data_IF_043215681482
#
_entry.id   IF_043215681482
#
_cell.length_a   1.000
_cell.length_b   1.000
_cell.length_c   1.000
_cell.angle_alpha   90.00
_cell.angle_beta   90.00
_cell.angle_gamma   90.00
#
_symmetry.space_group_name_H-M   'P 1'
#
loop_
_entity.id
_entity.type
_entity.pdbx_description
1 polymer ?
#
# COMPACT_ATOMS: atom_id res chain seq x y z
N UNK A 1 7.78 24.75 -1.10
CA UNK A 1 9.20 24.55 -0.48
C UNK A 1 10.22 24.48 -0.92
N UNK A 2 11.09 25.20 -0.11
CA UNK A 2 12.37 25.97 -0.87
C UNK A 2 13.43 24.81 -0.79
N UNK A 3 13.25 24.05 -0.01
CA UNK A 3 14.99 23.25 0.63
C UNK A 3 14.18 21.38 -0.18
N UNK A 4 13.24 20.94 -1.07
CA UNK A 4 12.87 19.98 -1.42
C UNK A 4 13.72 19.07 -2.01
N UNK A 5 14.12 17.88 -1.49
CA UNK A 5 15.00 17.21 -1.65
C UNK A 5 14.79 16.81 -3.54
N UNK A 6 15.89 16.59 -4.16
CA UNK A 6 15.88 15.88 -5.62
C UNK A 6 14.24 14.95 -5.95
N UNK A 7 14.89 14.08 -5.24
CA UNK A 7 13.72 12.58 -5.20
C UNK A 7 12.33 13.68 -5.08
N UNK A 8 11.95 14.57 -4.31
CA UNK A 8 10.42 15.29 -3.96
C UNK A 8 10.14 16.56 -5.23
N UNK A 9 11.11 16.45 -5.89
CA UNK A 9 10.69 17.98 -6.80
C UNK A 9 9.73 18.20 -7.65
N UNK A 10 8.53 16.86 -7.51
CA UNK A 10 7.44 17.01 -8.80
C UNK A 10 6.88 17.46 -7.17
N UNK A 11 6.77 16.96 -6.56
CA UNK A 11 5.61 17.18 -5.17
C UNK A 11 6.02 18.93 -4.98
N UNK A 12 7.23 19.62 -5.02
CA UNK A 12 7.36 20.63 -4.60
C UNK A 12 7.18 21.64 -5.96
N UNK A 13 7.20 21.19 -7.25
CA UNK A 13 6.73 22.32 -8.41
C UNK A 13 5.23 22.08 -8.36
N UNK A 14 4.80 21.12 -7.75
CA UNK A 14 3.19 21.29 -7.83
C UNK A 14 2.44 21.42 -6.56
N UNK A 15 3.62 22.58 -5.72
CA UNK A 15 3.29 23.12 -4.61
C UNK A 15 2.44 22.55 -3.30
N UNK A 16 3.08 20.90 -2.98
CA UNK A 16 2.75 19.86 -1.86
C UNK A 16 3.90 19.76 -1.58
N UNK A 17 3.97 18.91 -0.56
CA UNK A 17 4.85 18.70 0.49
C UNK A 17 4.21 16.87 1.04
N UNK A 18 4.91 15.61 1.22
CA UNK A 18 4.18 14.67 1.30
C UNK A 18 4.26 14.74 3.19
N UNK A 19 3.28 14.07 3.10
CA UNK A 19 2.49 13.93 4.64
C UNK A 19 2.22 12.24 5.12
N UNK A 20 2.73 12.28 5.84
CA UNK A 20 2.09 10.59 6.76
C UNK A 20 1.40 10.70 7.68
N UNK A 21 0.33 11.90 7.78
CA UNK A 21 -0.89 12.36 8.20
C UNK A 21 -2.07 11.34 7.84
N UNK A 22 -2.87 10.84 8.59
CA UNK A 22 -3.74 9.88 7.93
C UNK A 22 -3.51 8.64 7.21
N UNK A 23 -2.00 8.57 7.17
CA UNK A 23 -1.72 7.32 6.83
C UNK A 23 -1.58 5.98 7.17
N UNK A 24 -2.30 5.00 7.70
CA UNK A 24 -2.56 3.72 8.14
C UNK A 24 -1.57 2.37 7.93
N UNK A 25 -0.69 1.95 8.50
CA UNK A 25 0.30 0.81 8.33
C UNK A 25 -1.03 -0.70 8.25
N UNK A 26 -1.17 -0.62 7.06
CA UNK A 26 -2.13 -1.91 7.10
C UNK A 26 -1.83 -3.29 6.66
N UNK A 27 -0.81 -3.53 6.00
CA UNK A 27 -0.46 -4.63 5.43
C UNK A 27 0.95 -4.74 5.80
N UNK A 28 1.97 -5.99 5.53
CA UNK A 28 3.25 -6.43 5.60
C UNK A 28 3.43 -7.57 4.34
N UNK A 29 4.30 -7.50 3.77
CA UNK A 29 4.39 -8.71 3.08
C UNK A 29 5.93 -9.05 2.55
N UNK A 30 6.88 -10.05 2.91
CA UNK A 30 8.22 -9.86 2.50
C UNK A 30 8.37 -10.93 1.34
N UNK A 31 8.77 -10.91 0.09
CA UNK A 31 8.56 -11.95 -1.18
C UNK A 31 9.20 -13.07 -0.89
N UNK A 32 9.41 -14.20 -1.34
CA UNK A 32 10.25 -15.29 -1.26
C UNK A 32 11.52 -15.16 -1.46
N UNK A 33 12.66 -16.19 -1.02
CA UNK A 33 13.96 -15.89 -1.43
C UNK A 33 14.03 -16.79 -2.81
N UNK A 34 15.31 -16.36 -3.49
CA UNK A 34 15.78 -16.98 -4.66
C UNK A 34 15.76 -16.15 -6.01
N UNK A 35 14.68 -15.10 -6.18
CA UNK A 35 14.45 -14.25 -7.33
C UNK A 35 15.94 -13.20 -6.81
N UNK A 36 16.22 -12.45 -7.87
CA UNK A 36 17.36 -12.03 -7.68
C UNK A 36 17.02 -10.53 -7.02
N UNK A 37 15.82 -10.17 -7.03
CA UNK A 37 15.10 -9.08 -6.04
C UNK A 37 14.50 -9.43 -4.76
N UNK A 38 14.51 -9.31 -3.65
CA UNK A 38 13.10 -9.29 -2.84
C UNK A 38 12.73 -7.92 -2.01
N UNK A 39 11.70 -8.22 -1.70
CA UNK A 39 11.18 -6.97 -1.33
C UNK A 39 10.45 -7.33 0.29
N UNK A 40 10.73 -5.95 1.07
CA UNK A 40 9.60 -5.95 2.22
C UNK A 40 8.77 -4.96 1.79
N UNK A 41 7.58 -5.08 1.42
CA UNK A 41 6.69 -4.61 1.21
C UNK A 41 5.58 -3.93 2.44
N UNK A 42 5.51 -2.78 2.17
CA UNK A 42 4.47 -2.01 3.89
C UNK A 42 3.54 -1.40 2.94
N UNK A 43 2.27 -1.76 3.60
CA UNK A 43 0.93 -1.48 2.68
C UNK A 43 0.81 -0.21 3.61
N UNK A 44 -0.02 1.01 3.21
CA UNK A 44 -0.36 1.89 3.85
C UNK A 44 -2.13 2.31 3.61
N UNK A 45 -2.71 2.34 4.67
CA UNK A 45 -4.15 2.55 3.93
C UNK A 45 -4.27 4.27 4.11
N UNK A 46 -4.98 5.17 3.18
CA UNK A 46 -5.45 6.67 3.57
C UNK A 46 -6.32 6.46 2.95
N UNK A 47 -7.34 7.51 3.55
CA UNK A 47 -8.59 7.88 2.94
C UNK A 47 -8.41 9.05 2.22
N UNK A 48 -9.01 8.57 0.53
CA UNK A 48 -9.14 9.65 -0.32
C UNK A 48 -9.54 11.20 0.26
N UNK A 49 -10.06 11.11 0.83
CA UNK A 49 -10.39 12.57 1.52
C UNK A 49 -9.07 13.54 2.10
N UNK A 50 -8.09 12.58 2.33
CA UNK A 50 -6.90 13.43 3.05
C UNK A 50 -5.65 13.99 1.74
N UNK A 51 -6.37 13.95 0.97
CA UNK A 51 -5.45 13.86 -0.51
C UNK A 51 -5.45 14.98 -0.85
N UNK A 52 -4.76 15.87 -1.15
CA UNK A 52 -4.31 17.41 -2.03
C UNK A 52 -4.66 17.36 -3.27
N UNK A 53 -5.53 18.69 -4.16
CA UNK A 53 -5.95 18.42 -5.52
C UNK A 53 -6.48 17.59 -5.89
N UNK A 54 -7.29 17.72 -6.96
CA UNK A 54 -8.04 16.72 -8.00
C UNK A 54 -7.97 15.48 -7.93
N UNK A 55 -8.73 14.95 -7.29
CA UNK A 55 -8.61 13.22 -7.22
C UNK A 55 -8.58 12.80 -8.68
N UNK A 56 -9.28 12.94 -9.47
CA UNK A 56 -9.37 12.64 -10.84
C UNK A 56 -8.88 13.22 -11.85
N UNK A 57 -7.27 14.08 -11.67
CA UNK A 57 -7.02 14.34 -12.40
C UNK A 57 -5.26 13.62 -12.51
N UNK A 58 -5.15 13.14 -13.07
CA UNK A 58 -3.77 11.95 -13.39
C UNK A 58 -2.61 12.62 -14.48
N UNK A 59 -2.94 13.87 -14.75
CA UNK A 59 -1.81 14.73 -15.97
C UNK A 59 -0.24 14.61 -15.42
N UNK A 60 -0.20 14.41 -13.79
CA UNK A 60 1.11 14.72 -13.63
C UNK A 60 1.40 13.47 -12.99
N UNK A 61 1.03 12.44 -13.36
CA UNK A 61 1.42 10.70 -12.91
C UNK A 61 2.54 11.09 -14.01
N UNK A 62 3.90 10.17 -13.28
CA UNK A 62 5.04 9.91 -14.21
C UNK A 62 4.83 8.65 -15.01
N UNK A 63 5.56 8.15 -16.28
CA UNK A 63 5.20 6.99 -17.18
C UNK A 63 6.05 5.83 -16.11
N UNK A 64 5.79 5.54 -15.08
CA UNK A 64 6.31 4.45 -13.96
C UNK A 64 4.98 3.76 -13.97
N UNK A 65 3.53 5.08 -13.45
CA UNK A 65 2.44 4.16 -13.32
C UNK A 65 1.59 4.81 -14.60
N UNK A 66 0.91 3.91 -15.46
CA UNK A 66 -0.02 4.52 -16.61
C UNK A 66 -1.13 3.89 -16.39
N UNK A 67 -1.93 4.57 -17.11
CA UNK A 67 -3.56 4.34 -17.02
C UNK A 67 -4.24 4.16 -15.67
N UNK A 68 -3.70 4.99 -14.37
CA UNK A 68 -4.48 5.57 -13.66
C UNK A 68 -5.81 5.48 -13.71
N UNK A 69 -6.42 5.03 -12.38
CA UNK A 69 -8.11 5.00 -12.66
C UNK A 69 -8.83 4.77 -11.27
N UNK A 70 -9.72 5.50 -10.90
CA UNK A 70 -10.63 5.00 -9.43
C UNK A 70 -11.32 3.36 -10.36
N UNK A 71 -11.14 2.71 -9.28
CA UNK A 71 -11.55 1.09 -9.51
C UNK A 71 -12.23 0.89 -8.28
N UNK A 72 -13.62 0.34 -8.26
CA UNK A 72 -14.89 -0.15 -7.16
C UNK A 72 -13.50 -1.49 -6.50
N UNK A 73 -14.10 -1.27 -5.11
CA UNK A 73 -13.38 -2.40 -4.83
C UNK A 73 -13.29 -3.70 -4.95
N UNK A 74 -14.66 -4.05 -4.85
CA UNK A 74 -15.17 -5.42 -5.82
C UNK A 74 -14.88 -5.64 -7.04
N UNK A 75 -14.83 -4.46 -8.10
CA UNK A 75 -14.18 -4.57 -8.92
C UNK A 75 -13.05 -5.31 -9.37
N UNK A 76 -12.41 -4.24 -8.66
CA UNK A 76 -10.38 -4.25 -8.20
C UNK A 76 -10.11 -5.74 -8.04
N UNK A 77 -10.62 -6.80 -7.14
CA UNK A 77 -10.46 -7.83 -6.55
C UNK A 77 -11.31 -8.75 -7.48
N UNK A 78 -11.53 -8.57 -8.66
CA UNK A 78 -11.98 -9.62 -9.89
C UNK A 78 -10.57 -9.69 -10.80
N UNK A 79 -9.89 -8.53 -10.69
CA UNK A 79 -8.48 -8.06 -11.87
C UNK A 79 -7.56 -9.36 -11.40
N UNK A 80 -7.38 -10.08 -12.23
CA UNK A 80 -5.87 -10.39 -12.40
C UNK A 80 -4.72 -10.12 -11.79
N UNK A 81 -4.54 -10.05 -10.32
CA UNK A 81 -3.71 -9.38 -9.43
C UNK A 81 -3.01 -10.22 -9.14
N UNK A 82 -1.36 -10.06 -8.88
CA UNK A 82 -0.31 -10.80 -7.80
C UNK A 82 -1.30 -11.26 -6.94
N UNK A 83 -0.74 -12.54 -6.39
CA UNK A 83 -1.40 -13.12 -5.23
C UNK A 83 -1.24 -11.87 -3.73
N UNK A 84 -0.20 -11.71 -3.37
CA UNK A 84 -0.17 -10.88 -2.50
C UNK A 84 -1.39 -9.63 -2.47
N UNK A 85 -1.39 -9.34 -3.44
CA UNK A 85 -2.40 -7.53 -3.87
C UNK A 85 -3.52 -8.01 -3.92
N UNK A 86 -3.47 -9.39 -4.39
CA UNK A 86 -5.71 -9.86 -3.69
C UNK A 86 -5.45 -10.33 -2.26
N UNK A 87 -4.51 -11.00 -1.54
CA UNK A 87 -4.77 -10.72 -0.18
C UNK A 87 -4.78 -9.22 0.47
N UNK A 88 -4.12 -8.51 0.36
CA UNK A 88 -4.45 -7.27 0.70
C UNK A 88 -5.91 -6.30 0.59
N UNK A 89 -5.99 -6.61 -1.25
CA UNK A 89 -7.20 -6.02 -1.12
C UNK A 89 -8.61 -6.98 -0.29
N UNK A 90 -8.37 -8.13 -0.36
CA UNK A 90 -9.29 -9.08 1.09
C UNK A 90 -9.58 -8.47 2.22
N UNK A 91 -8.56 -7.81 2.77
CA UNK A 91 -8.47 -7.54 4.52
C UNK A 91 -9.09 -6.08 3.99
N UNK A 92 -8.56 -5.65 3.10
CA UNK A 92 -9.28 -4.16 2.93
C UNK A 92 -10.63 -4.23 3.11
N UNK A 93 -11.44 -5.32 2.12
CA UNK A 93 -13.00 -5.34 1.84
C UNK A 93 -13.31 -6.06 3.32
N UNK A 94 -13.18 -6.42 4.29
CA UNK A 94 -13.16 -6.70 5.33
C UNK A 94 -13.33 -5.51 6.48
N UNK A 95 -12.64 -4.42 6.35
CA UNK A 95 -13.15 -2.98 6.87
C UNK A 95 -14.28 -2.39 6.69
N UNK A 96 -14.95 -1.95 7.58
CA UNK A 96 -16.23 -1.48 7.08
C UNK A 96 -15.88 0.21 7.83
N UNK A 97 -14.66 0.75 7.88
CA UNK A 97 -13.93 2.10 8.55
C UNK A 97 -12.87 2.57 8.20
N UNK A 98 -12.51 3.29 7.39
CA UNK A 98 -10.81 3.18 7.64
C UNK A 98 -10.71 4.18 8.66
N UNK A 99 -9.56 3.36 9.35
CA UNK A 99 -9.44 3.76 10.51
C UNK A 99 -7.73 2.77 11.10
N UNK A 100 -7.01 3.10 12.03
CA UNK A 100 -5.83 2.20 12.36
C UNK A 100 -6.10 0.79 12.77
N UNK A 101 -5.85 0.11 12.15
CA UNK A 101 -6.12 -1.51 12.19
C UNK A 101 -5.79 -1.63 13.59
N UNK A 102 -6.53 -2.77 14.80
CA UNK A 102 -5.92 -3.01 15.92
C UNK A 102 -4.97 -4.12 15.61
N UNK A 103 -4.38 -4.84 14.82
CA UNK A 103 -3.28 -5.45 14.18
C UNK A 103 -3.18 -5.59 12.31
N UNK A 104 -1.70 -5.75 12.05
CA UNK A 104 -1.28 -5.83 10.53
C UNK A 104 -1.14 -7.27 10.75
N UNK A 105 -1.40 -7.88 9.07
CA UNK A 105 -1.75 -8.91 9.04
C UNK A 105 0.00 -8.84 8.38
N UNK A 106 0.70 -10.17 8.70
CA UNK A 106 2.42 -10.01 7.95
C UNK A 106 2.19 -11.29 7.10
N UNK A 107 2.55 -11.22 5.76
CA UNK A 107 2.67 -12.66 4.88
C UNK A 107 4.02 -12.33 4.51
N UNK A 108 4.99 -13.79 5.32
CA UNK A 108 6.38 -13.44 5.25
C UNK A 108 6.28 -15.04 4.43
N UNK A 109 7.37 -15.03 3.47
CA UNK A 109 7.97 -16.14 2.50
C UNK A 109 9.02 -16.55 3.02
N UNK A 110 9.18 -17.48 3.56
CA UNK A 110 10.59 -18.02 3.96
C UNK A 110 11.04 -19.87 3.32
N UNK A 111 12.18 -19.53 2.38
CA UNK A 111 12.44 -20.60 1.87
C UNK A 111 10.95 -21.50 1.46
N UNK A 112 10.27 -22.86 2.08
CA UNK A 112 9.44 -23.38 1.60
C UNK A 112 7.85 -22.82 1.75
N UNK A 113 8.26 -22.34 3.03
CA UNK A 113 6.97 -22.09 3.70
C UNK A 113 7.00 -20.51 4.00
N UNK A 114 5.41 -20.53 3.63
CA UNK A 114 4.74 -19.27 3.60
C UNK A 114 4.16 -18.66 4.99
N UNK A 115 4.18 -17.99 5.73
CA UNK A 115 3.43 -17.78 6.72
C UNK A 115 2.89 -16.35 6.94
N UNK A 116 2.08 -16.65 7.81
CA UNK A 116 0.76 -15.63 7.63
C UNK A 116 0.59 -14.94 9.56
N UNK A 117 1.08 -13.65 9.69
CA UNK A 117 0.88 -13.09 10.62
C UNK A 117 0.36 -12.29 11.19
N UNK A 118 0.05 -11.57 12.05
CA UNK A 118 -0.61 -10.38 12.54
C UNK A 118 0.45 -9.90 13.30
N UNK A 119 0.55 -8.39 13.13
CA UNK A 119 1.46 -7.63 14.28
C UNK A 119 0.35 -6.78 15.14
N UNK A 120 0.77 -6.79 16.42
CA UNK A 120 0.25 -5.77 17.29
C UNK A 120 0.61 -5.54 18.32
N UNK A 121 2.16 -5.03 18.41
CA UNK A 121 2.74 -5.02 19.47
C UNK A 121 3.66 -6.68 19.76
N UNK A 122 3.27 -7.59 19.47
CA UNK A 122 3.52 -9.25 19.38
C UNK A 122 3.25 -10.06 17.90
N UNK A 123 4.33 -10.35 17.30
CA UNK A 123 3.50 -11.57 16.18
C UNK A 123 2.69 -12.83 16.71
N UNK A 124 1.84 -12.66 15.97
CA UNK A 124 0.89 -13.89 16.02
C UNK A 124 0.57 -14.81 14.47
N UNK A 125 1.15 -16.07 15.09
CA UNK A 125 0.98 -17.15 13.87
C UNK A 125 -0.76 -17.63 13.66
N UNK A 126 -1.11 -17.40 12.15
CA UNK A 126 -2.09 -17.93 11.98
C UNK A 126 -2.11 -19.30 11.38
N UNK A 127 -2.77 -20.08 11.33
CA UNK A 127 -2.93 -21.47 11.45
C UNK A 127 -3.74 -22.22 10.31
#
# INVERSE_FOLDING_TARGET
WRDAPEDWSGFAQAGFRPSAEGMYFFFRAITPPGPPRRFDARFFLVDADQLAGDLDDFSGASDELSHLQWVPLDEARALNLPFITSIVLGELAALREIQPPASVPFFKNQDEESLFLRLNGSEQQYQ
#
